data_IF_457558997715
#
_entry.id   IF_457558997715
#
_cell.length_a   1.000
_cell.length_b   1.000
_cell.length_c   1.000
_cell.angle_alpha   90.00
_cell.angle_beta   90.00
_cell.angle_gamma   90.00
#
_symmetry.space_group_name_H-M   'P 1'
#
loop_
_entity.id
_entity.type
_entity.pdbx_description
1 polymer ?
#
# COMPACT_ATOMS: atom_id res chain seq x y z
N UNK A 1 15.73 4.66 -7.21
CA UNK A 1 14.30 5.04 -6.67
C UNK A 1 14.28 6.17 -5.57
N UNK A 2 14.07 7.20 -5.24
CA UNK A 2 13.94 7.85 -4.25
C UNK A 2 12.56 7.65 -3.12
N UNK A 3 11.71 8.11 -3.61
CA UNK A 3 10.18 7.78 -2.98
C UNK A 3 9.52 6.55 -3.15
N UNK A 4 8.57 5.90 -2.93
CA UNK A 4 7.29 5.21 -2.73
C UNK A 4 6.38 5.38 -2.37
N UNK A 5 5.40 6.16 -3.13
CA UNK A 5 4.13 6.90 -3.33
C UNK A 5 3.46 6.22 -4.18
N UNK A 6 3.66 5.73 -4.94
CA UNK A 6 2.63 4.96 -5.71
C UNK A 6 3.32 3.84 -7.05
N UNK A 7 2.31 2.44 -7.01
CA UNK A 7 3.34 1.65 -7.68
C UNK A 7 2.99 1.57 -9.24
N UNK A 8 1.82 2.36 -9.20
CA UNK A 8 1.76 2.60 -11.18
C UNK A 8 2.65 3.05 -11.68
N UNK A 9 3.57 3.98 -11.43
CA UNK A 9 4.90 4.47 -12.04
C UNK A 9 6.15 3.65 -12.19
N UNK A 10 5.96 2.78 -11.25
CA UNK A 10 7.10 1.81 -10.88
C UNK A 10 6.85 0.68 -11.98
N UNK A 11 7.72 0.31 -13.31
CA UNK A 11 8.09 -0.57 -13.64
C UNK A 11 8.28 -2.07 -13.21
N UNK A 12 8.29 -2.88 -14.15
CA UNK A 12 8.19 -4.26 -13.27
C UNK A 12 9.28 -4.72 -12.88
N UNK A 13 10.52 -4.20 -13.36
CA UNK A 13 11.97 -4.69 -12.99
C UNK A 13 11.78 -4.25 -11.43
N UNK A 14 11.38 -2.39 -11.53
CA UNK A 14 11.63 -2.07 -10.33
C UNK A 14 11.45 -2.68 -9.58
N UNK A 15 9.74 -3.29 -9.32
CA UNK A 15 8.87 -4.20 -8.46
C UNK A 15 9.69 -5.50 -8.48
N UNK A 16 10.27 -6.22 -9.20
CA UNK A 16 11.34 -7.61 -9.01
C UNK A 16 12.01 -6.91 -8.15
N UNK A 17 12.77 -5.78 -8.08
CA UNK A 17 14.10 -5.32 -7.41
C UNK A 17 13.64 -5.62 -6.48
N UNK A 18 12.19 -4.56 -5.81
CA UNK A 18 11.81 -4.82 -4.77
C UNK A 18 11.24 -5.58 -4.15
N UNK A 19 11.08 -6.64 -4.48
CA UNK A 19 10.59 -8.15 -3.73
C UNK A 19 11.80 -8.82 -3.69
N UNK A 20 13.03 -9.01 -4.36
CA UNK A 20 14.12 -9.27 -4.41
C UNK A 20 15.00 -9.05 -3.03
N UNK A 21 14.60 -7.71 -2.60
CA UNK A 21 15.48 -7.25 -1.71
C UNK A 21 14.28 -7.26 -0.42
N UNK A 22 12.72 -7.62 -0.51
CA UNK A 22 12.23 -7.96 0.36
C UNK A 22 12.49 -9.22 0.77
N UNK A 23 12.50 -10.25 0.22
CA UNK A 23 13.23 -11.52 0.30
C UNK A 23 14.57 -11.41 0.83
N UNK A 24 15.34 -10.75 0.70
CA UNK A 24 16.75 -10.54 1.63
C UNK A 24 16.62 -10.55 2.49
N UNK A 25 15.61 -9.50 3.02
CA UNK A 25 15.57 -8.77 4.47
C UNK A 25 14.36 -9.52 5.30
N UNK A 26 13.93 -10.70 4.42
CA UNK A 26 12.74 -12.02 4.82
C UNK A 26 13.53 -12.68 6.19
N UNK A 27 14.72 -13.18 5.41
CA UNK A 27 15.86 -14.07 6.13
C UNK A 27 15.96 -13.47 7.32
N UNK A 28 16.60 -12.07 7.62
CA UNK A 28 17.36 -10.94 8.65
C UNK A 28 15.81 -11.49 9.69
N UNK A 29 14.72 -11.49 9.26
CA UNK A 29 13.34 -11.21 10.50
C UNK A 29 13.51 -12.48 11.08
N UNK A 30 14.13 -13.67 10.88
CA UNK A 30 14.27 -15.49 11.11
C UNK A 30 15.81 -15.22 12.23
N UNK A 31 16.69 -14.51 12.00
CA UNK A 31 17.81 -14.39 12.81
C UNK A 31 17.78 -14.90 14.23
N UNK A 32 18.05 -14.96 15.05
CA UNK A 32 18.34 -14.96 16.65
C UNK A 32 18.06 -13.61 17.48
N UNK A 33 18.98 -12.74 16.04
CA UNK A 33 18.95 -11.17 16.30
C UNK A 33 18.28 -10.49 15.05
N UNK A 34 17.49 -10.60 14.93
CA UNK A 34 16.58 -9.59 13.81
C UNK A 34 17.00 -8.16 13.64
N UNK A 35 18.53 -8.02 13.43
CA UNK A 35 18.88 -6.45 13.39
C UNK A 35 20.27 -6.48 12.30
N UNK A 36 20.00 -5.47 11.60
CA UNK A 36 21.19 -4.76 10.56
C UNK A 36 21.10 -3.41 10.65
N UNK A 37 22.79 -2.70 10.43
CA UNK A 37 23.15 -1.53 10.83
C UNK A 37 22.78 -0.73 9.36
N UNK A 38 21.35 -1.45 8.39
CA UNK A 38 21.45 -0.75 6.98
C UNK A 38 21.24 0.63 6.73
N UNK A 39 20.07 0.99 8.10
CA UNK A 39 20.07 2.47 8.25
C UNK A 39 20.51 2.80 9.70
N UNK A 40 21.64 2.52 9.87
CA UNK A 40 22.14 3.02 11.39
C UNK A 40 22.81 4.54 10.79
N UNK A 41 22.64 5.31 11.96
CA UNK A 41 22.47 7.03 11.70
C UNK A 41 21.74 7.67 10.76
N UNK A 42 20.66 7.07 10.26
CA UNK A 42 19.37 7.41 9.52
C UNK A 42 18.59 7.97 10.61
N UNK A 43 17.78 8.97 10.25
CA UNK A 43 16.40 9.27 11.11
C UNK A 43 15.18 9.42 9.88
N UNK A 44 13.95 8.33 10.68
CA UNK A 44 13.06 7.70 10.17
C UNK A 44 11.59 8.24 11.05
N UNK A 45 11.10 9.60 10.26
CA UNK A 45 10.16 10.13 10.73
C UNK A 45 8.43 9.51 10.26
N UNK A 46 7.92 9.42 11.50
CA UNK A 46 6.06 8.72 11.19
C UNK A 46 5.33 9.67 11.85
N UNK A 47 4.37 9.96 10.52
CA UNK A 47 3.95 11.18 10.14
C UNK A 47 2.19 10.49 9.81
N UNK A 48 1.63 10.11 10.88
CA UNK A 48 0.20 9.21 10.72
C UNK A 48 -0.75 10.62 10.66
N UNK A 49 -1.60 11.03 10.14
CA UNK A 49 -3.02 11.57 10.17
C UNK A 49 -4.16 11.24 10.31
N UNK A 50 -3.83 9.73 9.84
CA UNK A 50 -5.01 8.38 10.20
C UNK A 50 -4.72 7.38 11.01
N UNK A 51 -5.64 6.72 11.85
CA UNK A 51 -5.37 5.78 12.79
C UNK A 51 -5.06 4.63 11.93
N UNK A 52 -3.74 3.85 12.41
CA UNK A 52 -3.47 2.84 12.03
C UNK A 52 -2.48 2.08 13.17
N UNK A 53 -3.27 1.00 13.70
CA UNK A 53 -1.84 0.61 14.42
C UNK A 53 -0.95 -0.27 14.16
N UNK A 54 -1.78 -1.23 12.84
CA UNK A 54 -0.82 -2.09 11.92
C UNK A 54 0.25 -1.97 11.57
N UNK A 55 -0.25 -0.45 10.48
CA UNK A 55 0.69 -0.14 9.51
C UNK A 55 1.65 0.66 10.44
N UNK A 56 1.50 1.44 11.28
CA UNK A 56 2.44 2.27 12.01
C UNK A 56 3.81 0.98 13.08
N UNK A 57 3.23 0.28 13.55
CA UNK A 57 4.21 -0.60 14.14
C UNK A 57 5.08 -1.46 13.39
N UNK A 58 4.39 -1.85 12.07
CA UNK A 58 5.28 -2.26 11.01
C UNK A 58 6.18 -1.54 10.92
N UNK A 59 6.79 -0.58 10.76
CA UNK A 59 7.32 0.71 9.97
C UNK A 59 8.41 0.96 10.88
N UNK A 60 8.05 1.04 12.13
CA UNK A 60 8.57 1.49 13.53
C UNK A 60 9.46 0.10 13.70
N UNK A 61 8.85 -0.63 13.64
CA UNK A 61 9.46 -2.06 13.88
C UNK A 61 10.63 -2.50 12.72
N UNK A 62 10.18 -1.99 11.48
CA UNK A 62 11.19 -2.24 10.17
C UNK A 62 12.02 -1.61 10.23
N UNK A 63 12.22 0.10 10.95
CA UNK A 63 12.76 1.18 10.77
C UNK A 63 13.99 0.54 11.90
N UNK A 64 13.49 0.46 13.11
CA UNK A 64 14.44 -0.27 14.25
C UNK A 64 15.70 -1.45 13.91
N UNK A 65 14.52 -2.46 13.56
CA UNK A 65 15.31 -3.31 12.56
C UNK A 65 16.74 -3.05 11.64
N UNK A 66 15.94 -1.56 11.31
CA UNK A 66 17.24 -1.52 10.36
C UNK A 66 18.42 -1.09 10.93
N UNK A 67 18.04 -0.64 12.15
CA UNK A 67 18.96 0.54 13.20
C UNK A 67 19.00 2.10 12.73
N UNK A 68 17.81 2.43 12.35
CA UNK A 68 17.08 3.77 12.29
C UNK A 68 17.09 4.34 13.55
N UNK A 69 17.34 5.65 13.40
CA UNK A 69 16.25 6.43 14.74
C UNK A 69 14.75 6.86 14.18
N UNK A 70 14.36 6.40 15.09
CA UNK A 70 13.18 6.81 14.55
C UNK A 70 12.16 7.73 15.17
N UNK A 71 11.46 9.18 14.88
CA UNK A 71 10.66 10.31 14.86
C UNK A 71 9.44 9.86 14.88
N UNK A 72 8.53 10.07 16.08
CA UNK A 72 7.06 9.42 16.11
C UNK A 72 6.50 11.40 16.33
N UNK A 73 5.61 11.61 14.88
CA UNK A 73 4.94 12.55 14.91
C UNK A 73 3.74 12.64 15.66
N UNK A 74 3.21 13.39 16.74
CA UNK A 74 2.21 13.25 17.15
C UNK A 74 1.25 14.44 16.53
N UNK A 75 0.43 13.63 15.26
CA UNK A 75 -0.31 14.60 14.39
C UNK A 75 -1.63 15.11 15.38
N UNK A 76 -2.11 14.31 16.52
CA UNK A 76 -3.16 15.11 16.96
C UNK A 76 -3.18 16.35 18.11
N UNK A 77 -1.62 16.04 18.39
CA UNK A 77 -1.05 17.23 19.47
C UNK A 77 -0.07 18.56 18.85
N UNK A 78 0.00 18.65 17.00
CA UNK A 78 1.42 19.31 16.81
C UNK A 78 0.42 20.66 16.43
N UNK A 79 1.44 21.45 15.96
CA UNK A 79 1.37 22.69 15.88
C UNK A 79 0.16 22.57 14.02
N UNK A 80 -0.21 21.76 13.79
CA UNK A 80 -1.08 21.56 12.84
C UNK A 80 -2.65 22.00 13.46
N UNK A 81 -2.89 21.75 14.83
CA UNK A 81 -4.14 21.96 15.51
C UNK A 81 -4.08 23.63 15.53
N UNK A 82 -2.96 24.48 15.22
CA UNK A 82 -2.60 25.99 15.43
C UNK A 82 -2.89 26.56 14.04
N UNK A 83 -3.50 26.23 12.68
CA UNK A 83 -3.26 26.58 11.22
C UNK A 83 -1.95 26.49 11.05
N UNK A 84 -0.99 25.87 11.06
CA UNK A 84 0.30 25.50 10.49
C UNK A 84 -0.37 24.62 9.23
N UNK A 85 0.29 24.67 7.91
CA UNK A 85 0.37 23.47 6.92
C UNK A 85 0.76 22.45 6.86
N UNK A 86 0.77 21.78 6.47
CA UNK A 86 1.14 20.29 5.98
C UNK A 86 2.83 20.98 5.59
N UNK A 87 2.66 21.74 4.67
CA UNK A 87 4.39 22.20 4.01
C UNK A 87 5.31 22.00 5.33
N UNK A 88 4.48 23.97 5.93
CA UNK A 88 5.31 24.17 7.19
C UNK A 88 5.95 22.88 8.28
N UNK A 89 4.90 21.97 8.31
CA UNK A 89 5.80 20.91 9.09
C UNK A 89 6.54 19.87 8.69
N UNK A 90 6.40 19.32 6.94
CA UNK A 90 7.38 19.12 6.39
C UNK A 90 8.90 19.62 6.68
N UNK A 91 8.55 20.67 6.14
CA UNK A 91 10.12 21.51 5.98
C UNK A 91 10.70 21.96 7.60
N UNK A 92 9.42 21.46 8.86
CA UNK A 92 10.03 22.20 9.87
C UNK A 92 10.73 20.57 10.35
N UNK A 93 10.29 19.64 9.78
CA UNK A 93 10.40 17.90 10.26
C UNK A 93 12.09 17.67 9.45
N UNK A 94 12.23 18.02 8.71
CA UNK A 94 13.56 18.10 7.24
C UNK A 94 14.81 18.88 7.85
N UNK A 95 14.05 20.33 8.29
CA UNK A 95 14.89 21.07 9.35
C UNK A 95 15.47 20.40 10.45
N UNK A 96 15.10 19.33 10.94
CA UNK A 96 15.19 18.15 12.08
C UNK A 96 16.49 17.47 11.81
N UNK A 97 17.10 16.87 10.73
CA UNK A 97 17.92 16.24 9.65
C UNK A 97 17.39 14.97 9.38
N UNK A 98 16.13 15.10 9.22
CA UNK A 98 14.98 13.52 9.12
C UNK A 98 15.46 12.97 7.55
N UNK A 99 15.76 11.58 7.61
CA UNK A 99 16.26 11.19 6.11
C UNK A 99 14.90 10.44 5.41
N UNK A 100 13.90 9.97 6.25
CA UNK A 100 12.90 9.75 5.52
C UNK A 100 11.63 10.04 6.18
N UNK A 101 10.11 9.85 5.46
CA UNK A 101 9.17 10.34 6.00
C UNK A 101 8.27 9.00 5.50
N UNK A 102 8.01 8.56 6.81
CA UNK A 102 6.28 7.25 6.73
C UNK A 102 5.47 8.53 6.60
N UNK A 103 4.14 8.26 5.64
CA UNK A 103 3.64 9.56 5.74
C UNK A 103 2.11 8.85 5.62
N UNK A 104 1.30 8.79 6.54
CA UNK A 104 -0.75 8.23 5.87
C UNK A 104 -1.46 9.45 6.12
N UNK A 105 -1.74 9.27 5.06
CA UNK A 105 -3.19 10.63 5.12
C UNK A 105 -4.90 10.15 4.51
N UNK A 106 -5.39 11.21 4.85
CA UNK A 106 -6.61 10.78 4.56
C UNK A 106 -6.90 11.43 2.96
N UNK A 107 -6.24 12.39 2.89
CA UNK A 107 -6.30 13.19 1.22
C UNK A 107 -5.41 12.09 -0.08
N UNK A 108 -5.72 11.64 -0.51
CA UNK A 108 -5.08 10.83 -2.06
C UNK A 108 -4.22 12.14 -2.61
N UNK A 109 -3.18 11.44 -2.96
CA UNK A 109 -2.36 12.24 -3.81
C UNK A 109 -0.67 13.08 -2.51
N UNK A 110 -1.59 13.19 -2.08
CA UNK A 110 -0.73 13.68 -0.77
C UNK A 110 0.70 13.60 -0.17
N UNK A 111 1.26 12.07 -0.28
CA UNK A 111 2.53 11.89 -0.12
C UNK A 111 3.55 12.19 -1.73
N UNK A 112 2.60 12.02 -2.80
CA UNK A 112 2.97 12.02 -3.84
C UNK A 112 3.57 13.75 -3.81
N UNK A 113 2.80 14.88 -3.41
CA UNK A 113 3.13 16.19 -3.31
C UNK A 113 4.05 16.80 -2.37
N UNK A 114 4.19 15.96 -1.39
CA UNK A 114 5.15 16.16 -0.46
C UNK A 114 6.49 15.57 -0.80
N UNK A 115 6.84 14.93 -1.71
CA UNK A 115 7.76 13.77 -2.80
C UNK A 115 8.46 14.75 -3.77
N UNK A 116 7.63 15.67 -4.36
CA UNK A 116 7.44 16.47 -5.21
C UNK A 116 8.55 17.97 -4.49
N UNK A 117 7.60 18.33 -3.36
CA UNK A 117 8.50 19.58 -2.56
C UNK A 117 9.64 19.41 -1.84
N UNK A 118 9.81 17.86 -1.10
CA UNK A 118 11.03 17.86 -0.98
C UNK A 118 12.39 17.14 -1.29
N UNK A 119 11.90 17.34 -2.93
CA UNK A 119 12.60 16.31 -3.63
C UNK A 119 13.42 15.36 -2.58
N UNK A 120 15.24 15.68 -3.79
CA UNK A 120 16.12 14.34 -3.51
C UNK A 120 16.71 14.42 -1.97
N UNK A 121 16.01 15.71 -1.12
CA UNK A 121 16.82 15.52 -0.04
C UNK A 121 16.27 14.43 1.46
N UNK A 122 15.12 14.57 1.05
CA UNK A 122 14.44 13.34 2.43
C UNK A 122 13.45 12.15 1.02
N UNK A 123 13.55 11.13 1.74
CA UNK A 123 12.61 9.69 0.74
C UNK A 123 11.47 9.96 1.70
N UNK A 124 10.41 9.94 0.79
CA UNK A 124 8.82 9.93 1.09
C UNK A 124 8.47 8.05 0.91
N UNK A 125 7.95 7.65 1.76
CA UNK A 125 6.98 6.19 1.47
C UNK A 125 5.50 6.70 1.88
N UNK A 126 4.76 5.99 1.08
CA UNK A 126 3.24 5.91 0.93
C UNK A 126 3.11 5.10 2.17
N UNK A 127 2.69 5.58 3.53
CA UNK A 127 1.52 4.14 4.36
C UNK A 127 0.02 4.40 4.39
N UNK A 128 -0.15 4.61 3.04
CA UNK A 128 -1.87 4.61 2.34
C UNK A 128 -2.21 6.32 2.66
N UNK A 129 -2.88 6.46 1.43
CA UNK A 129 -3.43 8.41 1.51
C UNK A 129 -5.03 7.74 0.29
N UNK A 130 -5.76 8.23 1.36
CA UNK A 130 -7.35 8.39 0.67
C UNK A 130 -7.31 7.09 0.55
N UNK A 131 -8.30 7.52 -0.82
CA UNK A 131 -8.70 5.96 -1.71
C UNK A 131 -7.58 5.97 -2.49
N UNK A 132 -6.50 6.55 -2.88
CA UNK A 132 -5.32 6.08 -3.86
C UNK A 132 -4.55 5.25 -3.86
N UNK A 133 -3.83 5.23 -3.23
CA UNK A 133 -2.57 4.30 -2.62
C UNK A 133 -2.01 3.56 -1.75
N UNK A 134 -1.73 2.46 -1.60
CA UNK A 134 -1.19 1.72 -0.07
C UNK A 134 -0.12 1.08 -1.15
N UNK A 135 1.20 1.65 -1.54
CA UNK A 135 2.27 0.71 -2.29
C UNK A 135 2.79 -0.26 -1.48
N UNK A 136 3.11 -0.14 0.06
CA UNK A 136 4.06 -0.90 0.40
C UNK A 136 2.84 -2.15 0.42
N UNK A 137 1.70 -2.13 0.82
CA UNK A 137 0.46 -3.37 1.24
C UNK A 137 0.47 -4.05 -0.23
N UNK A 138 0.18 -3.43 -1.45
CA UNK A 138 0.39 -4.00 -2.78
C UNK A 138 1.92 -4.77 -2.59
N UNK A 139 2.68 -4.18 -2.39
CA UNK A 139 3.85 -5.23 -2.50
C UNK A 139 3.89 -6.18 -1.51
N UNK A 140 3.72 -5.82 -0.31
CA UNK A 140 3.53 -7.59 0.50
C UNK A 140 2.59 -8.43 0.33
N UNK A 141 1.20 -8.08 -0.44
CA UNK A 141 0.41 -8.99 -1.34
C UNK A 141 1.03 -9.32 -2.01
N UNK A 142 1.89 -9.07 -3.10
CA UNK A 142 2.62 -9.85 -4.17
C UNK A 142 3.93 -10.70 -3.42
N UNK A 143 4.63 -10.15 -2.53
CA UNK A 143 5.54 -10.98 -2.15
C UNK A 143 5.26 -11.85 -1.59
N UNK A 144 4.31 -12.15 -0.60
CA UNK A 144 3.08 -13.42 -0.63
C UNK A 144 2.65 -14.12 -1.63
N UNK A 145 2.56 -13.68 -2.64
CA UNK A 145 1.79 -14.41 -3.74
C UNK A 145 3.19 -15.19 -3.97
N UNK A 146 4.19 -14.31 -4.82
CA UNK A 146 5.33 -15.10 -5.18
C UNK A 146 6.30 -15.95 -4.22
N UNK A 147 6.18 -15.53 -2.78
CA UNK A 147 6.87 -17.20 -1.71
C UNK A 147 5.58 -18.26 -2.56
N UNK A 148 4.54 -18.01 -2.44
CA UNK A 148 3.55 -19.10 -2.41
C UNK A 148 3.34 -19.69 -3.80
N UNK A 149 3.55 -19.22 -4.99
CA UNK A 149 3.81 -19.81 -6.20
C UNK A 149 5.09 -20.27 -7.10
N UNK A 150 5.82 -19.44 -6.59
CA UNK A 150 7.71 -19.35 -6.94
C UNK A 150 8.12 -20.02 -5.64
N UNK A 151 8.19 -20.11 -4.85
CA UNK A 151 8.85 -20.39 -3.41
C UNK A 151 9.48 -19.33 -3.48
N UNK A 152 9.76 -18.53 -3.79
CA UNK A 152 10.94 -17.30 -3.77
C UNK A 152 10.50 -15.98 -4.22
N UNK A 153 10.49 -14.64 -3.71
CA UNK A 153 10.23 -13.50 -4.46
C UNK A 153 11.54 -12.68 -5.20
N UNK A 154 12.46 -13.53 -6.07
CA UNK A 154 13.69 -13.50 -6.52
C UNK A 154 13.92 -12.31 -7.75
N UNK A 155 14.72 -12.29 -8.62
CA UNK A 155 14.60 -10.98 -9.12
C UNK A 155 14.22 -11.10 -10.27
N UNK A 156 13.11 -12.79 -10.66
CA UNK A 156 12.64 -12.92 -11.46
C UNK A 156 11.42 -13.36 -10.98
N UNK A 157 10.69 -12.68 -9.79
CA UNK A 157 9.56 -12.74 -9.28
C UNK A 157 7.95 -12.57 -10.50
N UNK A 158 7.42 -13.30 -10.68
CA UNK A 158 6.09 -13.47 -11.85
C UNK A 158 5.06 -13.94 -11.26
N UNK A 159 3.78 -13.48 -11.19
CA UNK A 159 2.47 -13.83 -11.43
C UNK A 159 2.29 -13.90 -12.71
N UNK A 160 3.13 -14.65 -13.68
CA UNK A 160 2.57 -14.97 -15.10
C UNK A 160 1.75 -16.16 -14.69
N UNK A 161 0.17 -16.80 -15.82
CA UNK A 161 -0.17 -17.48 -15.83
C UNK A 161 -1.30 -17.54 -14.39
N UNK A 162 -0.88 -16.77 -13.45
CA UNK A 162 -1.84 -16.86 -11.79
C UNK A 162 -3.09 -15.49 -12.54
N UNK A 163 -4.58 -16.10 -11.50
CA UNK A 163 -5.86 -15.80 -12.11
C UNK A 163 -5.68 -15.44 -10.78
N UNK A 164 -6.11 -13.98 -10.10
CA UNK A 164 -6.64 -13.30 -8.89
C UNK A 164 -7.74 -12.93 -8.74
N UNK A 165 -8.93 -13.15 -8.24
CA UNK A 165 -10.40 -12.47 -8.15
C UNK A 165 -10.21 -11.48 -6.56
N UNK A 166 -10.52 -10.18 -6.81
CA UNK A 166 -10.33 -9.07 -5.89
C UNK A 166 -11.48 -8.66 -5.95
N UNK A 167 -11.93 -9.46 -4.31
CA UNK A 167 -13.19 -9.21 -3.95
C UNK A 167 -14.08 -8.14 -3.65
N UNK A 168 -15.42 -7.64 -3.75
CA UNK A 168 -15.59 -6.92 -2.50
C UNK A 168 -15.90 -5.42 -2.71
N UNK A 169 -15.05 -4.10 -1.59
CA UNK A 169 -15.78 -3.27 -1.62
C UNK A 169 -14.41 -2.71 -2.51
N UNK A 170 -14.26 -2.94 -3.79
CA UNK A 170 -12.77 -2.35 -4.63
C UNK A 170 -12.94 -0.52 -4.63
N UNK A 171 -14.00 -0.13 -4.84
CA UNK A 171 -14.30 1.09 -5.02
C UNK A 171 -13.73 1.94 -4.04
N UNK A 172 -13.54 1.98 -2.25
CA UNK A 172 -13.15 2.42 -1.46
C UNK A 172 -11.77 2.00 -0.62
N UNK A 173 -11.47 0.52 -1.68
CA UNK A 173 -10.16 0.02 -1.27
C UNK A 173 -8.88 0.59 -1.77
N UNK A 174 -8.14 1.52 -1.34
CA UNK A 174 -6.97 2.18 -1.76
C UNK A 174 -5.67 0.74 -1.79
N UNK A 175 -5.77 -0.56 -0.84
CA UNK A 175 -5.26 -1.50 -1.58
C UNK A 175 -5.36 -2.57 -2.30
N UNK A 176 -6.99 -2.25 -3.08
CA UNK A 176 -7.27 -3.34 -4.29
C UNK A 176 -6.52 -2.49 -5.81
N UNK A 177 -6.03 -0.82 -5.85
CA UNK A 177 -5.50 0.04 -6.60
C UNK A 177 -4.02 -0.67 -6.58
N UNK A 178 -3.62 -0.24 -5.64
CA UNK A 178 -2.24 -1.32 -5.45
C UNK A 178 -1.58 -2.45 -5.55
N UNK A 179 -2.99 -3.54 -5.56
CA UNK A 179 -2.48 -4.49 -5.90
C UNK A 179 -2.92 -4.98 -7.01
N UNK A 180 -3.90 -4.04 -7.87
CA UNK A 180 -3.74 -4.41 -9.39
C UNK A 180 -2.53 -4.17 -10.08
N UNK A 181 -1.92 -2.90 -10.19
CA UNK A 181 -1.03 -2.47 -10.14
C UNK A 181 0.58 -3.31 -10.30
N UNK A 182 0.63 -3.89 -9.29
CA UNK A 182 1.33 -4.61 -8.79
C UNK A 182 1.16 -6.49 -9.64
N UNK A 183 0.01 -6.52 -9.42
CA UNK A 183 -0.36 -8.42 -9.96
C UNK A 183 -0.19 -7.90 -11.45
N UNK A 184 -0.59 -6.86 -11.71
CA UNK A 184 -0.75 -6.92 -13.66
C UNK A 184 0.74 -6.77 -14.32
N UNK A 185 1.59 -5.76 -13.55
CA UNK A 185 2.87 -5.99 -13.87
C UNK A 185 3.80 -6.95 -13.63
N UNK A 186 3.21 -7.91 -12.80
CA UNK A 186 3.93 -9.43 -13.05
C UNK A 186 3.15 -10.50 -12.91
N UNK A 187 2.33 -9.80 -14.72
CA UNK A 187 1.61 -10.92 -15.43
C UNK A 187 0.79 -11.46 -14.86
N UNK A 188 0.19 -11.00 -13.83
CA UNK A 188 -1.11 -12.20 -13.23
C UNK A 188 -2.48 -11.58 -14.20
N UNK A 189 -3.68 -12.61 -14.19
CA UNK A 189 -5.20 -11.61 -14.54
C UNK A 189 -5.75 -11.64 -13.39
N UNK A 190 -6.27 -10.37 -13.63
CA UNK A 190 -7.02 -9.80 -12.37
C UNK A 190 -8.23 -9.77 -12.61
N UNK A 191 -9.51 -10.27 -12.14
CA UNK A 191 -10.54 -9.74 -11.92
C UNK A 191 -10.90 -9.32 -10.97
N UNK A 192 -11.77 -7.87 -10.97
CA UNK A 192 -12.38 -7.07 -9.87
C UNK A 192 -14.11 -7.76 -9.70
N UNK A 193 -14.32 -8.72 -8.77
CA UNK A 193 -16.02 -9.01 -8.32
C UNK A 193 -16.41 -8.09 -7.47
N UNK A 194 -17.43 -7.07 -7.95
CA UNK A 194 -18.44 -6.47 -7.33
C UNK A 194 -19.29 -5.92 -7.69
N UNK A 195 -20.38 -5.20 -6.86
CA UNK A 195 -21.55 -4.71 -7.44
C UNK A 195 -21.27 -3.97 -8.36
N UNK A 196 -22.41 -3.20 -8.75
CA UNK A 196 -21.89 -1.72 -9.36
C UNK A 196 -21.75 -0.72 -8.62
N UNK A 197 -22.47 -0.71 -7.80
CA UNK A 197 -22.34 0.56 -6.48
C UNK A 197 -20.74 0.46 -5.78
N UNK A 198 -20.16 -0.24 -5.82
CA UNK A 198 -19.08 -0.86 -5.31
C UNK A 198 -17.39 -1.03 -6.20
N UNK A 199 -17.90 -0.71 -7.46
CA UNK A 199 -17.15 -0.06 -8.22
C UNK A 199 -16.33 0.83 -8.59
N UNK A 200 -14.90 1.09 -8.67
CA UNK A 200 -14.49 2.29 -9.20
C UNK A 200 -15.15 2.91 -10.18
N UNK A 201 -15.58 4.27 -10.24
CA UNK A 201 -16.54 4.99 -11.88
C UNK A 201 -15.11 4.86 -12.98
N UNK A 202 -13.99 4.64 -12.53
CA UNK A 202 -12.76 4.23 -13.68
C UNK A 202 -12.42 2.77 -14.51
N UNK A 203 -13.37 1.67 -13.07
CA UNK A 203 -12.71 0.45 -13.63
C UNK A 203 -12.64 -0.26 -15.17
N UNK A 204 -13.33 0.99 -15.83
CA UNK A 204 -13.10 -0.04 -17.45
C UNK A 204 -11.88 0.90 -17.92
N UNK A 205 -11.05 1.63 -17.27
CA UNK A 205 -9.63 1.60 -17.83
C UNK A 205 -8.38 0.95 -16.41
N UNK A 206 -8.68 0.39 -15.75
CA UNK A 206 -7.94 -0.75 -14.93
C UNK A 206 -7.63 -1.68 -16.20
N UNK A 207 -6.48 -2.43 -16.02
CA UNK A 207 -6.10 -3.54 -16.68
C UNK A 207 -6.64 -4.57 -16.28
N UNK A 208 -8.06 -4.87 -16.16
CA UNK A 208 -8.84 -5.80 -15.48
C UNK A 208 -10.14 -6.10 -15.85
N UNK A 209 -10.64 -7.54 -15.93
CA UNK A 209 -11.52 -7.90 -15.74
C UNK A 209 -12.65 -7.33 -14.95
N UNK A 210 -13.64 -7.57 -15.05
CA UNK A 210 -15.33 -6.94 -14.13
C UNK A 210 -16.38 -8.18 -14.15
N UNK A 211 -16.11 -8.93 -12.97
CA UNK A 211 -17.51 -9.17 -13.24
C UNK A 211 -18.61 -9.09 -11.50
N UNK A 212 -19.68 -9.26 -12.32
CA UNK A 212 -20.97 -8.97 -11.15
C UNK A 212 -21.82 -9.92 -10.34
N UNK A 213 -21.43 -11.64 -10.89
CA UNK A 213 -21.55 -12.71 -10.03
C UNK A 213 -20.35 -13.81 -9.98
N UNK A 214 -20.30 -13.61 -8.75
CA UNK A 214 -19.15 -14.00 -7.92
C UNK A 214 -19.43 -15.98 -8.63
N UNK A 215 -20.04 -16.53 -8.05
CA UNK A 215 -20.38 -17.89 -8.60
C UNK A 215 -19.77 -18.19 -10.30
N UNK A 216 -20.19 -17.70 -11.26
CA UNK A 216 -19.36 -17.72 -12.43
C UNK A 216 -18.39 -18.03 -12.76
N UNK A 217 -17.60 -17.11 -11.84
CA UNK A 217 -15.89 -16.66 -12.17
C UNK A 217 -15.18 -17.21 -10.96
N UNK A 218 -15.40 -17.86 -9.93
CA UNK A 218 -14.63 -17.95 -8.63
C UNK A 218 -13.86 -19.44 -9.04
N UNK A 219 -14.45 -20.87 -10.03
CA UNK A 219 -13.65 -21.48 -10.27
C UNK A 219 -12.31 -20.96 -11.48
N UNK A 220 -12.58 -19.82 -11.61
CA UNK A 220 -11.26 -19.40 -12.56
C UNK A 220 -10.61 -19.10 -11.92
N UNK A 221 -10.54 -18.84 -10.41
CA UNK A 221 -9.27 -18.09 -9.70
C UNK A 221 -8.69 -18.79 -8.79
N UNK A 222 -7.11 -18.90 -8.49
CA UNK A 222 -5.84 -19.66 -8.23
C UNK A 222 -5.92 -18.76 -7.04
N UNK A 223 -6.47 -17.42 -7.22
CA UNK A 223 -5.96 -16.86 -5.59
C UNK A 223 -7.44 -15.93 -5.45
N UNK A 224 -7.98 -15.45 -4.51
CA UNK A 224 -8.96 -14.68 -3.93
C UNK A 224 -8.57 -13.87 -2.79
N UNK A 225 -8.56 -12.69 -3.07
CA UNK A 225 -8.74 -11.39 -2.16
C UNK A 225 -9.66 -10.75 -1.85
N UNK A 226 -10.53 -11.06 -0.64
CA UNK A 226 -11.58 -10.36 -0.09
C UNK A 226 -11.27 -9.00 1.11
N UNK A 227 -12.16 -8.34 0.36
CA UNK A 227 -12.14 -6.88 0.67
C UNK A 227 -13.58 -6.54 1.75
N UNK A 228 -13.47 -6.01 2.57
CA UNK A 228 -14.37 -5.87 3.21
C UNK A 228 -15.12 -4.41 3.28
N UNK A 229 -16.16 -4.17 3.35
CA UNK A 229 -16.84 -3.02 3.26
C UNK A 229 -16.95 -2.32 3.62
N UNK A 230 -16.44 -0.53 3.26
CA UNK A 230 -15.40 0.25 4.10
C UNK A 230 -16.51 1.33 4.61
N UNK A 231 -17.68 0.88 5.37
CA UNK A 231 -19.20 1.91 5.16
C UNK A 231 -18.09 3.23 5.92
N UNK A 232 -17.13 3.32 6.69
CA UNK A 232 -16.43 4.57 6.70
C UNK A 232 -16.17 5.17 5.89
N UNK A 233 -16.68 5.49 4.85
CA UNK A 233 -15.77 6.06 3.72
C UNK A 233 -17.13 5.75 2.31
N UNK A 234 -18.01 5.47 2.69
CA UNK A 234 -18.94 6.00 2.07
C UNK A 234 -19.73 7.19 2.42
N UNK A 235 -20.51 7.47 1.32
CA UNK A 235 -21.66 8.41 1.17
C UNK A 235 -23.10 8.02 1.58
N UNK A 236 -23.98 8.28 2.01
CA UNK A 236 -25.05 7.65 2.73
C UNK A 236 -25.87 7.21 1.12
N UNK A 237 -25.47 7.70 -0.04
CA UNK A 237 -25.88 7.21 -1.37
C UNK A 237 -25.44 5.86 -1.39
N UNK A 238 -24.94 5.09 -1.20
CA UNK A 238 -24.20 4.37 -1.18
C UNK A 238 -24.19 3.01 -0.94
N UNK A 239 -25.35 3.02 0.27
CA UNK A 239 -25.52 2.12 0.86
C UNK A 239 -26.16 0.71 0.35
N UNK A 240 -25.60 -0.50 0.03
CA UNK A 240 -26.50 -1.64 -0.65
C UNK A 240 -26.88 -2.30 0.07
N UNK A 241 -28.13 -2.51 0.21
CA UNK A 241 -29.13 -3.72 1.38
C UNK A 241 -28.22 -4.96 1.74
N UNK A 242 -27.78 -5.19 2.73
CA UNK A 242 -27.03 -6.20 3.18
C UNK A 242 -27.42 -8.02 2.59
N UNK A 243 -28.51 -7.77 2.38
CA UNK A 243 -28.94 -8.96 2.21
C UNK A 243 -29.19 -8.97 0.53
N UNK A 244 -29.02 -8.51 -0.30
CA UNK A 244 -28.31 -8.25 -1.74
C UNK A 244 -27.20 -8.69 -1.86
N UNK A 245 -25.82 -8.49 -0.72
CA UNK A 245 -24.81 -8.22 -1.40
C UNK A 245 -24.56 -9.63 -0.85
N UNK A 246 -25.05 -9.91 0.67
CA UNK A 246 -24.76 -11.00 1.22
C UNK A 246 -25.50 -12.34 -0.28
N UNK A 247 -26.14 -12.52 -1.03
CA UNK A 247 -26.77 -13.22 -1.84
C UNK A 247 -26.12 -13.25 -3.51
N UNK A 248 -25.48 -12.26 -3.54
CA UNK A 248 -24.26 -12.52 -4.67
C UNK A 248 -22.88 -12.00 -4.72
N UNK A 249 -22.31 -12.01 -3.28
CA UNK A 249 -20.83 -11.98 -2.80
C UNK A 249 -20.80 -12.55 -1.87
#
# INVERSE_FOLDING_TARGET
MKHLVDLKDIGEQGIQELLHLTDRFAEVCQRPIPKVPALRGRTVAMVFFEDSTRTRMSFDLAAKRLSADVLDFPTHASSLSKGETLRDTVETIGALGVDALVIRHGVGGLPSEIAHEVGEYISVINAGDGLNAHPTQGLLDAYTLCQHFNGSAGPEASLAGVHIGIIGDVRHSRVARSDVDVYTKLGATVTVVAPQGLQPSDVDKWPVEVAENLDEVLPKFDVVGLLRIQTERMDDSSALPVTDYVERY
#
